data_IF_247108904211
#
_entry.id   IF_247108904211
#
_cell.length_a   1.000
_cell.length_b   1.000
_cell.length_c   1.000
_cell.angle_alpha   90.00
_cell.angle_beta   90.00
_cell.angle_gamma   90.00
#
_symmetry.space_group_name_H-M   'P 1'
#
loop_
_entity.id
_entity.type
_entity.pdbx_description
1 polymer ?
#
# COMPACT_ATOMS: atom_id res chain seq x y z
N UNK A 1 6.82 -4.58 27.87
CA UNK A 1 5.94 -3.51 27.68
C UNK A 1 5.45 -4.20 26.00
N UNK A 2 4.31 -4.72 26.27
CA UNK A 2 3.44 -5.34 25.30
C UNK A 2 2.63 -4.03 24.28
N UNK A 3 3.22 -4.37 22.94
CA UNK A 3 2.77 -3.47 21.94
C UNK A 3 1.67 -4.12 21.42
N UNK A 4 0.53 -3.61 21.84
CA UNK A 4 -0.45 -4.26 21.31
C UNK A 4 -0.71 -3.85 19.90
N UNK A 5 -0.85 -4.69 18.59
CA UNK A 5 -0.87 -4.50 17.65
C UNK A 5 -2.33 -4.41 17.43
N UNK A 6 -2.72 -3.30 17.00
CA UNK A 6 -3.76 -2.76 17.04
C UNK A 6 -4.24 -3.79 15.18
N UNK A 7 -5.04 -4.36 15.87
CA UNK A 7 -6.05 -5.17 15.00
C UNK A 7 -6.82 -4.09 14.15
N UNK A 8 -7.13 -3.45 13.69
CA UNK A 8 -8.17 -2.22 13.01
C UNK A 8 -8.98 -3.11 12.29
N UNK A 9 -10.34 -2.85 12.26
CA UNK A 9 -11.50 -3.44 11.86
C UNK A 9 -11.28 -3.51 10.82
N UNK A 10 -11.45 -4.52 9.33
CA UNK A 10 -11.22 -4.39 8.12
C UNK A 10 -12.14 -3.77 7.25
N UNK A 11 -13.22 -2.73 7.77
CA UNK A 11 -13.46 -1.83 7.67
C UNK A 11 -13.01 -0.22 7.93
N UNK A 12 -12.34 -0.35 8.86
CA UNK A 12 -11.46 0.86 8.89
C UNK A 12 -10.67 1.08 8.18
N UNK A 13 -10.83 2.53 7.77
CA UNK A 13 -9.94 3.19 6.83
C UNK A 13 -8.47 2.77 6.90
N UNK A 14 -7.70 2.76 5.85
CA UNK A 14 -5.71 2.65 6.12
C UNK A 14 -5.67 3.59 6.67
N UNK A 15 -4.52 3.66 7.62
CA UNK A 15 -3.33 4.29 7.98
C UNK A 15 -2.14 4.97 7.82
N UNK A 16 -1.79 5.40 7.28
CA UNK A 16 0.18 5.47 6.74
C UNK A 16 0.50 5.07 7.45
N UNK A 17 0.27 4.92 8.69
CA UNK A 17 1.34 4.59 10.12
C UNK A 17 1.09 3.15 9.64
N UNK A 18 -0.11 2.60 9.84
CA UNK A 18 -0.50 1.21 9.58
C UNK A 18 0.48 0.40 8.53
N UNK A 19 0.48 1.03 7.24
CA UNK A 19 1.33 0.35 5.84
C UNK A 19 2.85 0.49 6.55
N UNK A 20 3.10 1.81 7.17
CA UNK A 20 4.44 1.66 7.05
C UNK A 20 5.18 0.44 7.99
N UNK A 21 4.32 0.81 9.10
CA UNK A 21 4.82 -0.56 10.23
C UNK A 21 4.65 -2.20 9.95
N UNK A 22 3.48 -2.24 8.58
CA UNK A 22 3.47 -3.75 7.71
C UNK A 22 4.52 -4.01 7.50
N UNK A 23 4.90 -2.70 6.21
CA UNK A 23 6.38 -3.12 5.61
C UNK A 23 7.60 -3.34 6.24
N UNK A 24 7.85 -2.36 7.48
CA UNK A 24 8.66 -2.77 8.53
C UNK A 24 9.07 -3.76 8.98
N UNK A 25 7.64 -4.59 9.34
CA UNK A 25 7.49 -5.52 10.57
C UNK A 25 7.82 -6.83 9.67
N UNK A 26 7.34 -6.68 8.45
CA UNK A 26 7.21 -7.89 7.35
C UNK A 26 8.65 -7.87 6.00
N UNK A 27 9.13 -7.11 6.21
CA UNK A 27 10.01 -6.66 5.25
C UNK A 27 11.39 -6.48 5.48
N UNK A 28 11.40 -5.97 6.49
CA UNK A 28 12.43 -4.82 7.29
C UNK A 28 12.94 -3.38 6.66
N UNK A 29 11.85 -2.64 5.86
CA UNK A 29 12.16 -2.01 4.85
C UNK A 29 11.23 -0.92 4.72
N UNK A 30 11.06 0.69 4.26
CA UNK A 30 10.05 1.05 4.14
C UNK A 30 9.63 1.29 2.44
N UNK A 31 9.29 -0.03 1.70
CA UNK A 31 8.73 0.05 0.01
C UNK A 31 8.38 1.16 -0.67
N UNK A 32 8.56 1.52 -1.49
CA UNK A 32 7.82 1.86 -2.37
C UNK A 32 6.35 1.34 -3.11
N UNK A 33 5.41 2.34 -2.40
CA UNK A 33 4.16 1.76 -2.92
C UNK A 33 3.53 2.95 -4.21
N UNK A 34 2.77 1.99 -5.27
CA UNK A 34 2.53 2.43 -6.59
C UNK A 34 1.15 1.99 -7.28
N UNK A 35 0.35 2.56 -7.85
CA UNK A 35 -1.52 2.61 -7.94
C UNK A 35 -0.45 2.59 -9.56
N UNK A 36 -1.40 1.81 -10.32
CA UNK A 36 -1.34 1.86 -11.78
C UNK A 36 -2.35 0.83 -12.27
N UNK A 37 -2.59 1.44 -13.50
CA UNK A 37 -3.89 0.93 -14.16
C UNK A 37 -3.60 0.35 -15.34
N UNK A 38 -4.08 -0.82 -15.71
CA UNK A 38 -3.52 -1.59 -16.97
C UNK A 38 -4.94 -1.91 -17.77
N UNK A 39 -5.28 -1.97 -18.77
CA UNK A 39 -6.24 -2.90 -19.62
C UNK A 39 -7.30 -2.74 -18.57
N UNK A 40 -7.84 -1.44 -18.46
CA UNK A 40 -8.67 -0.93 -17.15
C UNK A 40 -9.00 -2.05 -16.13
N UNK A 41 -8.08 -2.28 -15.44
CA UNK A 41 -7.30 -2.65 -13.64
C UNK A 41 -6.87 -2.06 -13.27
N UNK A 42 -7.21 -1.63 -11.91
CA UNK A 42 -5.99 -1.23 -10.88
C UNK A 42 -5.33 -2.04 -10.12
N UNK A 43 -3.97 -1.88 -10.30
CA UNK A 43 -3.06 -2.40 -9.12
C UNK A 43 -2.58 -2.04 -8.47
N UNK A 44 -2.22 -2.27 -7.16
CA UNK A 44 -1.64 -2.00 -6.05
C UNK A 44 -0.44 -2.38 -6.00
N UNK A 45 1.22 -1.85 -6.06
CA UNK A 45 2.44 -2.92 -6.64
C UNK A 45 3.04 -2.29 -5.39
N UNK A 46 3.81 -3.03 -4.63
CA UNK A 46 4.79 -2.73 -3.24
C UNK A 46 6.07 -3.19 -4.79
N UNK A 47 7.06 -1.55 -4.90
CA UNK A 47 8.27 -1.44 -5.39
C UNK A 47 8.99 -2.47 -4.62
N UNK A 48 10.53 -2.42 -5.39
CA UNK A 48 11.41 -2.89 -4.99
C UNK A 48 12.51 -2.17 -4.41
N UNK A 49 12.56 -1.11 -4.65
CA UNK A 49 13.12 0.40 -4.37
C UNK A 49 12.43 0.68 -2.56
N UNK A 50 13.03 1.60 -1.63
CA UNK A 50 12.80 1.79 -0.24
C UNK A 50 13.71 2.65 -0.20
N UNK A 51 12.42 3.15 1.26
CA UNK A 51 13.38 4.30 1.45
C UNK A 51 14.63 4.99 1.94
N UNK A 52 14.85 3.55 2.66
CA UNK A 52 15.92 3.83 3.40
C UNK A 52 17.40 3.47 2.25
N UNK A 53 17.21 3.06 0.80
CA UNK A 53 18.39 3.17 0.06
C UNK A 53 18.69 5.11 -0.72
N UNK A 54 20.21 4.87 -0.60
CA UNK A 54 20.76 6.41 -0.58
C UNK A 54 20.17 6.98 -2.23
N UNK A 55 19.77 5.88 -3.17
CA UNK A 55 19.36 6.04 -4.59
C UNK A 55 17.70 6.25 -4.30
N UNK A 56 17.44 6.58 -3.49
CA UNK A 56 15.96 6.83 -3.54
C UNK A 56 15.45 7.51 -3.21
N UNK A 57 14.20 8.13 -4.64
CA UNK A 57 14.53 10.03 -4.98
C UNK A 57 13.87 10.85 -4.09
N UNK A 58 13.18 10.23 -3.01
CA UNK A 58 12.41 11.16 -2.22
C UNK A 58 13.07 10.66 -1.16
N UNK A 59 12.78 12.19 -0.31
CA UNK A 59 13.64 11.75 1.33
C UNK A 59 11.95 11.45 2.31
N UNK A 60 12.03 11.29 3.44
CA UNK A 60 11.21 10.87 4.23
C UNK A 60 10.06 11.88 4.41
N UNK A 61 9.95 13.50 4.68
CA UNK A 61 8.92 14.20 4.30
C UNK A 61 8.36 14.12 2.98
N UNK A 62 8.91 13.81 1.65
CA UNK A 62 8.25 13.35 0.63
C UNK A 62 7.61 12.44 0.51
N UNK A 63 8.12 11.37 0.99
CA UNK A 63 7.66 10.08 0.65
C UNK A 63 6.16 9.82 1.93
N UNK A 64 6.35 10.25 3.10
CA UNK A 64 5.43 10.75 3.59
C UNK A 64 4.11 10.76 3.00
N UNK A 65 4.38 12.32 2.74
CA UNK A 65 2.96 12.88 1.93
C UNK A 65 2.74 12.22 0.65
N UNK A 66 3.80 11.49 0.07
CA UNK A 66 3.39 10.76 -1.11
C UNK A 66 2.32 9.33 -0.59
N UNK A 67 2.83 8.75 0.06
CA UNK A 67 2.22 7.94 0.69
C UNK A 67 0.47 7.94 1.90
N UNK A 68 0.53 9.10 2.21
CA UNK A 68 -0.75 9.81 2.82
C UNK A 68 -1.70 10.06 1.63
N UNK A 69 -1.37 10.61 0.11
CA UNK A 69 -2.27 10.28 -0.93
C UNK A 69 -2.19 9.11 -1.26
N UNK A 70 -1.50 8.36 -1.37
CA UNK A 70 -1.80 6.76 -1.77
C UNK A 70 -2.99 6.44 -0.82
N UNK A 71 -2.88 6.35 0.21
CA UNK A 71 -3.86 5.95 1.40
C UNK A 71 -4.89 6.50 1.24
N UNK A 72 -5.16 7.67 0.95
CA UNK A 72 -6.26 8.98 0.84
C UNK A 72 -7.36 8.16 -0.03
N UNK A 73 -6.51 7.96 -1.55
CA UNK A 73 -7.15 7.46 -2.44
C UNK A 73 -7.12 5.77 -2.45
N UNK A 74 -6.60 5.09 -1.64
CA UNK A 74 -6.65 3.33 -1.68
C UNK A 74 -8.56 3.36 -0.46
N UNK A 75 -8.39 4.37 0.50
CA UNK A 75 -9.63 4.69 0.77
C UNK A 75 -10.94 5.01 0.09
N UNK A 76 -10.90 6.18 -0.38
CA UNK A 76 -11.78 6.26 -1.33
C UNK A 76 -12.20 5.46 -2.53
N UNK A 77 -11.39 4.91 -3.08
CA UNK A 77 -11.49 3.55 -4.03
C UNK A 77 -12.48 2.41 -2.70
N UNK A 78 -12.77 2.52 -1.60
CA UNK A 78 -13.31 0.93 -0.86
C UNK A 78 -12.20 0.13 -0.75
N UNK A 79 -10.71 -0.04 -1.03
CA UNK A 79 -10.19 -1.40 -1.12
C UNK A 79 -9.33 -1.35 0.10
N UNK A 80 -9.39 -0.25 1.02
CA UNK A 80 -8.71 -0.22 2.55
C UNK A 80 -8.56 -1.96 3.29
N UNK A 81 -9.59 -2.82 3.43
CA UNK A 81 -9.68 -4.12 4.27
C UNK A 81 -8.77 -4.68 3.23
N UNK A 82 -8.99 -5.02 1.58
CA UNK A 82 -8.37 -5.92 0.61
C UNK A 82 -6.90 -5.30 0.61
N UNK A 83 -6.44 -4.18 0.79
CA UNK A 83 -4.74 -4.11 0.77
C UNK A 83 -4.25 -4.46 2.19
N UNK A 84 -5.14 -4.28 3.07
CA UNK A 84 -5.04 -4.30 4.52
C UNK A 84 -4.29 -6.05 4.88
N UNK A 85 -5.28 -6.80 4.21
CA UNK A 85 -5.04 -8.48 4.18
C UNK A 85 -4.15 -8.63 3.43
N UNK A 86 -4.20 -8.15 2.23
CA UNK A 86 -3.31 -8.47 0.74
C UNK A 86 -1.93 -8.26 1.90
N UNK A 87 -1.06 -7.30 2.27
CA UNK A 87 -0.36 -7.00 2.64
C UNK A 87 0.20 -7.55 4.16
N UNK A 88 -0.66 -8.35 4.83
CA UNK A 88 -0.45 -9.26 6.14
C UNK A 88 -0.44 -10.41 5.73
N UNK A 89 -1.18 -10.74 4.89
CA UNK A 89 -1.13 -12.44 4.35
C UNK A 89 -0.04 -12.75 3.26
N UNK A 90 -0.18 -11.93 2.59
CA UNK A 90 1.07 -12.60 1.54
C UNK A 90 2.10 -12.90 1.78
N UNK A 91 2.48 -14.25 1.15
CA UNK A 91 4.00 -14.72 1.24
C UNK A 91 4.73 -14.88 0.46
N UNK A 92 4.74 -13.85 -0.58
CA UNK A 92 5.80 -13.12 -1.38
C UNK A 92 6.36 -11.87 -0.48
N UNK A 93 7.31 -11.25 -1.09
CA UNK A 93 8.43 -10.27 -0.87
C UNK A 93 8.83 -9.59 -1.97
N UNK A 94 8.87 -8.24 -1.74
CA UNK A 94 10.03 -7.44 -3.34
C UNK A 94 11.35 -8.23 -3.20
N UNK A 95 11.23 -8.17 -4.56
CA UNK A 95 13.03 -8.67 -5.40
C UNK A 95 13.50 -7.86 -6.27
N UNK A 96 14.60 -7.08 -5.76
CA UNK A 96 15.26 -6.46 -7.20
C UNK A 96 14.90 -6.71 -8.43
N UNK A 97 14.14 -5.88 -9.21
CA UNK A 97 13.79 -5.57 -10.77
C UNK A 97 12.34 -6.33 -10.69
N UNK A 98 11.59 -6.90 -9.90
CA UNK A 98 9.90 -6.99 -9.70
C UNK A 98 9.56 -6.42 -8.62
N UNK A 99 7.91 -6.29 -8.96
CA UNK A 99 7.42 -5.56 -7.98
C UNK A 99 6.25 -6.66 -7.54
N UNK A 100 5.81 -6.71 -6.32
CA UNK A 100 4.64 -7.67 -5.95
C UNK A 100 3.73 -6.42 -6.55
N UNK A 101 2.59 -7.43 -7.08
CA UNK A 101 1.32 -6.72 -7.54
C UNK A 101 -0.18 -7.57 -6.79
N UNK A 102 -1.27 -6.34 -6.34
CA UNK A 102 -2.32 -6.88 -5.72
C UNK A 102 -2.96 -6.24 -7.24
N UNK A 103 -4.16 -7.06 -7.86
CA UNK A 103 -5.08 -6.69 -8.63
C UNK A 103 -6.10 -5.91 -7.46
N UNK A 104 -6.64 -5.06 -7.73
CA UNK A 104 -7.42 -4.32 -6.56
C UNK A 104 -8.98 -4.60 -6.92
N UNK A 105 -9.74 -4.85 -6.50
CA UNK A 105 -11.38 -5.05 -6.65
C UNK A 105 -12.17 -4.38 -5.72
N UNK A 106 -12.31 -3.04 -7.07
CA UNK A 106 -13.38 -2.10 -6.52
C UNK A 106 -14.84 -2.68 -6.02
N UNK A 107 -15.66 -2.50 -4.79
CA UNK A 107 -16.53 -2.55 -4.47
C UNK A 107 -17.66 -1.71 -5.75
N UNK A 108 -18.68 -2.36 -5.64
CA UNK A 108 -19.88 -2.28 -6.56
C UNK A 108 -20.39 -0.66 -6.69
N UNK A 109 -20.22 0.20 -7.62
CA UNK A 109 -20.84 1.70 -7.70
C UNK A 109 -19.60 2.49 -7.45
N UNK A 110 -18.63 2.28 -6.70
CA UNK A 110 -17.22 3.12 -6.64
C UNK A 110 -16.18 3.44 -7.79
N UNK A 111 -16.48 2.00 -8.47
CA UNK A 111 -15.98 1.93 -10.25
C UNK A 111 -15.73 3.33 -11.09
N UNK A 112 -17.17 3.93 -10.94
CA UNK A 112 -17.42 4.67 -11.79
C UNK A 112 -16.98 6.09 -11.57
N UNK A 113 -16.69 6.42 -10.45
CA UNK A 113 -16.19 7.90 -9.82
C UNK A 113 -14.91 8.05 -9.73
N UNK A 114 -13.94 6.99 -10.26
CA UNK A 114 -12.63 7.00 -10.51
C UNK A 114 -12.00 6.95 -11.69
N UNK A 115 -12.97 6.39 -12.39
CA UNK A 115 -12.41 5.89 -14.21
C UNK A 115 -13.02 6.60 -15.19
N UNK A 116 -13.43 7.97 -14.59
CA UNK A 116 -13.39 9.36 -15.96
C UNK A 116 -12.46 10.12 -16.64
#
# INVERSE_FOLDING_TARGET
>A
MLCLAVTESPAAPLATAEILETLRGRWQASYDLQLTSRRGRLYLQVMWAYLEQQSFPLDAEQYTAKLDELVATLNGLGVAGQVRQWLTTTNDKPRLGKAMNLALELPEGRASEFLL
#
